data_IF_053437251930
#
_entry.id   IF_053437251930
#
_cell.length_a   1.000
_cell.length_b   1.000
_cell.length_c   1.000
_cell.angle_alpha   90.00
_cell.angle_beta   90.00
_cell.angle_gamma   90.00
#
_symmetry.space_group_name_H-M   'P 1'
#
loop_
_entity.id
_entity.type
_entity.pdbx_description
1 polymer ?
#
# COMPACT_ATOMS: atom_id res chain seq x y z
N UNK A 1 58.40 -28.92 60.77
CA UNK A 1 57.15 -29.46 61.69
C UNK A 1 55.99 -29.55 59.85
N UNK A 2 55.92 -28.20 59.53
CA UNK A 2 55.06 -28.31 57.92
C UNK A 2 55.56 -29.19 56.84
N UNK A 3 56.79 -29.13 56.76
CA UNK A 3 57.23 -30.21 55.34
C UNK A 3 57.48 -31.43 55.62
N UNK A 4 57.10 -31.56 56.90
CA UNK A 4 57.43 -32.88 57.47
C UNK A 4 56.03 -33.37 57.04
N UNK A 5 55.51 -33.03 58.06
CA UNK A 5 54.04 -33.76 57.44
C UNK A 5 53.23 -33.72 56.09
N UNK A 6 53.95 -32.40 55.18
CA UNK A 6 53.54 -32.71 53.64
C UNK A 6 54.53 -33.86 53.12
N UNK A 7 55.66 -34.56 53.90
CA UNK A 7 56.50 -35.45 52.85
C UNK A 7 56.15 -36.58 53.07
N UNK A 8 55.16 -36.75 54.46
CA UNK A 8 54.45 -37.76 54.92
C UNK A 8 53.43 -38.13 54.32
N UNK A 9 52.52 -36.92 54.07
CA UNK A 9 51.36 -37.26 53.07
C UNK A 9 51.64 -37.63 51.64
N UNK A 10 52.36 -36.93 51.60
CA UNK A 10 53.18 -37.51 49.67
C UNK A 10 53.44 -39.09 50.03
N UNK A 11 54.30 -39.13 50.62
CA UNK A 11 54.40 -40.84 50.47
C UNK A 11 53.45 -41.88 50.52
N UNK A 12 52.55 -41.11 51.38
CA UNK A 12 51.53 -42.28 51.75
C UNK A 12 49.91 -41.66 51.00
N UNK A 13 49.78 -40.91 49.89
CA UNK A 13 48.38 -40.17 49.61
C UNK A 13 47.45 -40.89 49.96
N UNK A 14 47.35 -42.25 49.80
CA UNK A 14 45.83 -42.90 50.26
C UNK A 14 45.87 -43.25 51.55
N UNK A 15 46.22 -42.84 52.42
CA UNK A 15 46.57 -43.42 54.21
C UNK A 15 45.30 -41.92 54.44
N UNK A 16 44.46 -43.01 54.86
CA UNK A 16 43.26 -42.29 55.72
C UNK A 16 43.48 -41.63 56.92
N UNK A 17 43.66 -40.65 57.39
CA UNK A 17 43.93 -40.12 58.97
C UNK A 17 43.08 -39.34 59.07
N UNK A 18 42.09 -40.17 60.16
CA UNK A 18 41.18 -39.17 60.66
C UNK A 18 41.48 -37.92 62.09
N UNK A 19 41.66 -37.15 61.65
CA UNK A 19 41.60 -35.92 63.12
C UNK A 19 40.29 -35.22 63.30
N UNK A 20 40.62 -34.31 64.81
CA UNK A 20 39.33 -33.90 65.09
C UNK A 20 38.51 -32.52 64.62
N UNK A 21 39.72 -32.37 63.48
CA UNK A 21 39.05 -31.32 62.05
C UNK A 21 38.81 -31.95 61.08
N UNK A 22 38.99 -33.44 61.08
CA UNK A 22 38.70 -34.10 59.76
C UNK A 22 37.10 -33.74 59.28
N UNK A 23 36.07 -33.53 59.59
CA UNK A 23 34.65 -33.21 59.42
C UNK A 23 34.54 -31.63 58.92
N UNK A 24 35.50 -30.98 59.27
CA UNK A 24 35.19 -29.21 59.09
C UNK A 24 35.72 -29.00 57.48
N UNK A 25 36.84 -29.94 57.46
CA UNK A 25 37.54 -29.92 56.16
C UNK A 25 36.69 -30.64 54.96
N UNK A 26 36.20 -32.12 55.21
CA UNK A 26 35.03 -32.80 54.61
C UNK A 26 34.27 -31.74 54.19
N UNK A 27 33.85 -31.07 54.95
CA UNK A 27 32.18 -30.40 54.94
C UNK A 27 32.78 -28.98 53.92
N UNK A 28 34.02 -28.51 54.33
CA UNK A 28 34.38 -27.23 53.38
C UNK A 28 34.93 -27.67 51.94
N UNK A 29 35.37 -28.93 51.72
CA UNK A 29 35.54 -29.25 50.17
C UNK A 29 34.36 -29.72 49.91
N UNK A 30 33.51 -30.19 50.31
CA UNK A 30 32.09 -31.02 49.69
C UNK A 30 31.36 -29.50 49.20
N UNK A 31 31.84 -28.77 50.41
CA UNK A 31 30.62 -26.87 49.31
C UNK A 31 31.58 -27.06 48.50
N UNK A 32 32.89 -26.59 48.30
CA UNK A 32 33.95 -26.37 47.11
C UNK A 32 33.41 -27.15 45.98
N UNK A 33 33.60 -28.53 46.22
CA UNK A 33 32.77 -29.33 44.99
C UNK A 33 31.88 -29.02 44.72
N UNK A 34 30.48 -28.93 45.11
CA UNK A 34 28.95 -28.68 45.06
C UNK A 34 28.81 -27.24 44.54
N UNK A 35 29.58 -25.80 44.79
CA UNK A 35 29.77 -24.97 44.02
C UNK A 35 30.66 -25.45 42.79
N UNK A 36 31.80 -26.21 42.51
CA UNK A 36 32.34 -26.19 40.95
C UNK A 36 31.38 -27.01 40.38
N UNK A 37 30.52 -27.66 40.91
CA UNK A 37 29.31 -28.57 40.13
C UNK A 37 28.64 -27.70 39.99
N UNK A 38 27.91 -27.06 40.67
CA UNK A 38 26.86 -25.96 40.04
C UNK A 38 27.65 -24.72 39.29
N UNK A 39 28.73 -24.43 39.40
CA UNK A 39 29.47 -23.22 38.14
C UNK A 39 29.79 -24.04 36.89
N UNK A 40 30.02 -25.31 36.94
CA UNK A 40 30.09 -26.15 35.74
C UNK A 40 29.17 -26.54 34.98
N UNK A 41 27.88 -26.81 35.75
CA UNK A 41 26.75 -27.05 34.96
C UNK A 41 25.82 -25.85 34.97
N UNK A 42 25.82 -24.70 35.60
CA UNK A 42 25.19 -23.16 34.87
C UNK A 42 26.10 -22.71 33.99
N UNK A 43 27.32 -23.04 33.68
CA UNK A 43 28.35 -22.23 32.83
C UNK A 43 28.57 -23.32 30.89
N UNK A 44 27.41 -24.19 31.24
CA UNK A 44 27.64 -25.40 29.94
C UNK A 44 26.81 -23.93 29.16
N UNK A 45 27.25 -23.38 28.41
CA UNK A 45 26.57 -22.46 27.33
C UNK A 45 26.11 -23.70 26.28
N UNK A 46 24.91 -23.08 26.01
CA UNK A 46 23.82 -23.71 25.28
C UNK A 46 24.32 -24.03 23.85
N UNK A 47 25.67 -24.16 23.44
CA UNK A 47 26.39 -24.99 22.35
C UNK A 47 25.21 -25.73 21.52
N UNK A 48 24.98 -25.21 20.33
CA UNK A 48 24.75 -25.71 19.08
C UNK A 48 25.90 -26.13 18.40
N UNK A 49 26.22 -27.50 18.44
CA UNK A 49 27.16 -27.77 17.41
C UNK A 49 27.24 -27.96 15.88
N UNK A 50 27.65 -27.75 15.11
CA UNK A 50 26.77 -27.51 13.83
C UNK A 50 25.93 -26.63 13.53
N UNK A 51 25.94 -25.17 14.37
CA UNK A 51 24.59 -24.20 14.21
C UNK A 51 25.47 -23.12 14.38
N UNK A 52 27.01 -22.61 14.30
CA UNK A 52 27.01 -21.85 15.02
C UNK A 52 26.86 -20.68 13.33
N UNK A 53 26.32 -21.02 12.84
CA UNK A 53 25.86 -19.57 11.55
C UNK A 53 24.29 -19.74 11.42
N UNK A 54 23.68 -20.47 12.70
CA UNK A 54 22.42 -20.31 12.54
C UNK A 54 21.91 -21.94 11.92
N UNK A 55 20.59 -22.36 13.05
CA UNK A 55 19.63 -23.48 12.59
C UNK A 55 18.84 -23.09 11.51
N UNK A 56 18.56 -22.63 10.50
CA UNK A 56 18.39 -22.22 9.61
C UNK A 56 18.28 -23.52 8.38
N UNK A 57 17.28 -24.29 8.08
CA UNK A 57 17.59 -25.38 6.95
C UNK A 57 16.45 -25.45 5.53
N UNK A 58 16.54 -25.83 4.85
CA UNK A 58 15.44 -25.42 3.85
C UNK A 58 14.06 -26.44 4.45
N UNK A 59 12.69 -25.89 4.20
CA UNK A 59 11.70 -26.40 5.01
C UNK A 59 11.26 -27.54 3.95
N UNK A 60 11.07 -28.61 4.53
CA UNK A 60 10.33 -29.39 4.12
C UNK A 60 8.92 -29.07 3.16
N UNK A 61 8.38 -29.20 1.95
CA UNK A 61 7.93 -28.85 1.02
C UNK A 61 6.40 -29.22 1.64
N UNK A 62 6.12 -30.51 2.04
CA UNK A 62 5.00 -31.49 2.58
C UNK A 62 4.87 -31.22 3.82
N UNK A 63 5.73 -30.71 4.58
CA UNK A 63 4.71 -29.82 6.33
C UNK A 63 4.87 -28.97 5.82
N UNK A 64 5.27 -27.76 5.33
CA UNK A 64 4.82 -26.82 5.00
C UNK A 64 3.45 -26.30 4.52
N UNK A 65 2.98 -27.14 3.38
CA UNK A 65 1.55 -27.05 2.87
C UNK A 65 0.79 -28.03 4.03
N UNK A 66 1.32 -28.55 4.95
CA UNK A 66 0.17 -29.10 5.64
C UNK A 66 -0.15 -27.72 6.86
N UNK A 67 0.45 -26.83 7.17
CA UNK A 67 0.49 -25.50 7.76
C UNK A 67 -0.12 -24.91 7.36
N UNK A 68 0.19 -24.33 6.01
CA UNK A 68 0.28 -23.03 4.82
C UNK A 68 -1.10 -22.82 4.21
N UNK A 69 -1.33 -24.52 3.45
CA UNK A 69 -2.16 -24.97 2.34
C UNK A 69 -3.60 -25.05 2.93
N UNK A 70 -4.83 -23.78 2.36
CA UNK A 70 -6.03 -24.12 2.68
C UNK A 70 -6.46 -25.68 1.83
N UNK A 71 -7.09 -26.42 2.22
CA UNK A 71 -7.62 -27.96 1.74
C UNK A 71 -8.84 -27.94 0.93
N UNK A 72 -9.83 -26.78 1.35
CA UNK A 72 -10.50 -26.51 0.96
C UNK A 72 -10.91 -25.27 0.65
N UNK A 73 -10.27 -24.14 0.89
CA UNK A 73 -9.89 -22.40 0.25
C UNK A 73 -9.24 -22.43 -0.89
N UNK A 74 -9.68 -21.13 -0.76
CA UNK A 74 -8.46 -20.56 -2.03
C UNK A 74 -7.25 -20.11 -1.62
N UNK A 75 -5.97 -20.76 -2.40
CA UNK A 75 -4.62 -20.78 -2.18
C UNK A 75 -3.81 -19.56 -2.75
N UNK A 76 -2.86 -18.91 -2.78
CA UNK A 76 -1.88 -18.15 -3.52
C UNK A 76 -0.51 -19.67 -3.80
N UNK A 77 0.13 -19.71 -5.46
CA UNK A 77 0.90 -20.47 -5.68
C UNK A 77 2.30 -19.56 -5.10
N UNK A 78 2.89 -20.04 -4.26
CA UNK A 78 4.57 -19.38 -4.16
C UNK A 78 5.26 -20.33 -5.39
N UNK A 79 5.56 -20.97 -5.22
CA UNK A 79 6.12 -22.07 -6.12
C UNK A 79 5.39 -23.57 -6.83
N UNK A 80 6.06 -24.08 -7.63
CA UNK A 80 5.33 -24.98 -8.31
C UNK A 80 4.71 -26.00 -7.28
N UNK A 81 5.04 -26.20 -6.04
CA UNK A 81 4.85 -27.30 -5.41
C UNK A 81 4.03 -26.45 -3.35
N UNK A 82 4.52 -25.15 -3.54
CA UNK A 82 4.36 -24.68 -2.60
C UNK A 82 2.58 -23.78 -2.48
N UNK A 83 2.03 -24.13 -1.51
CA UNK A 83 0.61 -23.06 -1.34
C UNK A 83 0.09 -22.49 -0.35
N UNK A 84 -0.02 -21.11 -0.27
CA UNK A 84 -0.14 -20.15 0.72
C UNK A 84 -1.91 -20.31 1.22
N UNK A 85 -2.96 -20.66 2.19
CA UNK A 85 -3.90 -19.99 1.95
C UNK A 85 -3.98 -18.81 2.14
N UNK A 86 -5.09 -17.97 1.48
CA UNK A 86 -5.79 -16.39 1.90
C UNK A 86 -6.42 -16.00 2.93
N UNK A 87 -6.96 -17.05 3.67
CA UNK A 87 -7.60 -17.04 4.78
C UNK A 87 -6.48 -16.68 6.22
N UNK A 88 -6.42 -14.95 6.09
CA UNK A 88 -5.19 -14.94 6.99
C UNK A 88 -5.74 -14.75 8.68
N UNK A 89 -6.77 -15.19 8.73
CA UNK A 89 -7.37 -15.31 9.99
C UNK A 89 -7.32 -17.03 10.60
N UNK A 90 -7.40 -17.79 9.70
CA UNK A 90 -7.29 -19.01 9.93
C UNK A 90 -5.72 -19.89 10.01
N UNK A 91 -4.84 -18.98 9.46
CA UNK A 91 -3.57 -19.24 9.01
C UNK A 91 -2.88 -18.67 9.90
N UNK A 92 -2.86 -17.44 10.47
CA UNK A 92 -1.97 -16.49 10.92
C UNK A 92 -0.98 -15.93 10.45
N UNK A 93 -0.96 -15.64 9.26
CA UNK A 93 -0.38 -14.91 8.31
C UNK A 93 -0.69 -13.68 7.97
N UNK A 94 0.41 -13.23 7.01
CA UNK A 94 0.73 -11.74 6.30
C UNK A 94 0.59 -12.91 4.99
N UNK A 95 -0.30 -12.06 3.92
CA UNK A 95 -0.61 -12.72 2.49
C UNK A 95 0.57 -11.50 1.53
N UNK A 96 1.07 -10.71 2.08
CA UNK A 96 2.20 -9.99 1.44
C UNK A 96 3.26 -10.48 0.89
N UNK A 97 3.46 -10.76 -0.42
CA UNK A 97 4.67 -11.00 -1.13
C UNK A 97 5.21 -10.52 -2.24
N UNK A 98 6.77 -10.28 -1.60
CA UNK A 98 7.34 -9.38 -2.49
C UNK A 98 8.47 -10.73 -3.28
N UNK A 99 8.18 -10.33 -4.72
CA UNK A 99 8.92 -11.17 -5.87
C UNK A 99 10.31 -10.23 -6.57
N UNK A 100 11.18 -10.73 -6.59
CA UNK A 100 12.66 -10.04 -6.29
C UNK A 100 13.42 -11.09 -8.02
N UNK A 101 13.18 -10.14 -8.97
CA UNK A 101 14.22 -10.67 -10.56
C UNK A 101 14.14 -10.33 -10.77
N UNK A 102 15.14 -10.00 -12.09
CA UNK A 102 15.87 -9.13 -13.46
C UNK A 102 14.47 -9.05 -14.27
N UNK A 103 14.86 -8.68 -15.57
CA UNK A 103 14.06 -8.54 -16.65
C UNK A 103 14.31 -9.97 -17.11
N UNK A 104 13.24 -10.42 -17.78
CA UNK A 104 13.27 -12.27 -18.27
C UNK A 104 13.57 -13.37 -17.46
N UNK A 105 13.19 -13.14 -16.08
CA UNK A 105 13.73 -13.86 -14.81
C UNK A 105 12.14 -14.63 -14.72
N UNK A 106 11.33 -14.31 -15.65
CA UNK A 106 10.09 -15.39 -15.85
C UNK A 106 9.14 -14.98 -14.38
N UNK A 107 9.02 -14.08 -13.67
CA UNK A 107 8.35 -13.51 -12.68
C UNK A 107 6.54 -13.06 -13.05
N UNK A 108 6.17 -13.26 -14.05
CA UNK A 108 5.15 -13.43 -15.02
C UNK A 108 4.85 -14.61 -14.82
N UNK A 109 5.46 -14.93 -15.44
CA UNK A 109 5.50 -16.21 -16.13
C UNK A 109 4.92 -17.35 -15.09
N UNK A 110 5.88 -17.21 -13.79
CA UNK A 110 6.19 -18.44 -12.72
C UNK A 110 5.14 -18.28 -11.76
N UNK A 111 4.91 -17.28 -11.52
CA UNK A 111 3.93 -16.27 -10.18
C UNK A 111 2.78 -15.82 -10.76
N UNK A 112 2.72 -14.55 -11.52
CA UNK A 112 1.30 -13.41 -12.07
C UNK A 112 0.89 -14.55 -12.37
N UNK A 113 0.82 -15.10 -13.75
CA UNK A 113 0.04 -16.26 -14.62
C UNK A 113 -0.91 -17.01 -13.96
N UNK A 114 0.27 -18.07 -13.08
CA UNK A 114 -0.20 -19.11 -12.30
C UNK A 114 -1.51 -18.51 -11.49
N UNK A 115 -0.81 -17.59 -10.60
CA UNK A 115 -1.83 -17.05 -9.69
C UNK A 115 -3.28 -16.61 -10.28
N UNK A 116 -3.18 -15.80 -10.92
CA UNK A 116 -4.47 -15.36 -11.85
C UNK A 116 -4.98 -16.33 -12.12
N UNK A 117 -4.77 -17.49 -12.42
CA UNK A 117 -5.49 -18.62 -13.03
C UNK A 117 -5.99 -19.69 -12.14
N UNK A 118 -5.50 -19.48 -11.01
CA UNK A 118 -6.16 -20.59 -9.70
C UNK A 118 -7.99 -19.43 -9.22
N UNK A 119 -7.69 -18.26 -9.99
CA UNK A 119 -9.40 -18.12 -9.35
C UNK A 119 -9.68 -18.03 -8.00
N UNK A 120 -8.79 -17.54 -7.50
CA UNK A 120 -8.71 -18.22 -5.90
C UNK A 120 -9.42 -16.75 -5.19
N UNK A 121 -9.75 -15.76 -5.69
CA UNK A 121 -10.24 -14.26 -5.09
C UNK A 121 -10.69 -13.44 -6.55
N UNK A 122 -11.16 -11.92 -5.56
CA UNK A 122 -11.25 -10.70 -7.10
C UNK A 122 -9.87 -10.41 -7.05
N UNK A 123 -9.61 -9.61 -8.31
CA UNK A 123 -7.88 -9.74 -8.76
C UNK A 123 -8.00 -7.48 -9.15
N UNK A 124 -6.74 -7.23 -8.48
CA UNK A 124 -6.54 -6.18 -9.48
C UNK A 124 -5.34 -6.37 -9.91
N UNK A 125 -5.09 -6.51 -11.38
CA UNK A 125 -3.74 -6.45 -12.16
C UNK A 125 -3.17 -5.43 -12.45
N UNK A 126 -2.18 -4.58 -12.48
CA UNK A 126 -1.31 -4.18 -12.90
C UNK A 126 -0.43 -4.79 -14.11
N UNK A 127 -0.68 -4.51 -15.80
CA UNK A 127 -0.34 -5.00 -16.03
C UNK A 127 0.26 -4.63 -17.26
N UNK A 128 1.47 -4.14 -17.16
CA UNK A 128 2.23 -3.83 -18.18
C UNK A 128 2.25 -4.20 -19.69
N UNK A 129 2.21 -3.92 -20.84
CA UNK A 129 2.07 -4.60 -22.07
C UNK A 129 0.73 -5.49 -22.49
N UNK A 130 -0.19 -5.21 -21.63
CA UNK A 130 -1.40 -6.28 -21.24
C UNK A 130 -0.93 -7.58 -21.69
N UNK A 131 -0.29 -8.49 -21.34
CA UNK A 131 0.13 -9.57 -21.33
C UNK A 131 -0.35 -10.67 -20.17
N UNK A 132 -0.67 -10.55 -19.16
CA UNK A 132 -1.47 -11.30 -18.36
C UNK A 132 -3.34 -11.25 -18.94
N UNK A 133 -3.68 -10.02 -19.49
CA UNK A 133 -5.20 -9.82 -19.54
C UNK A 133 -5.19 -10.95 -21.08
N UNK A 134 -4.13 -10.78 -22.28
CA UNK A 134 -4.13 -11.75 -23.09
C UNK A 134 -4.23 -13.21 -22.94
N UNK A 135 -3.10 -13.60 -22.05
CA UNK A 135 -3.71 -14.91 -22.18
C UNK A 135 -4.40 -15.35 -20.62
N UNK A 136 -4.66 -14.59 -19.65
CA UNK A 136 -6.02 -15.24 -19.26
C UNK A 136 -7.24 -14.57 -19.00
N UNK A 137 -7.92 -13.25 -19.59
CA UNK A 137 -8.45 -12.75 -19.77
C UNK A 137 -10.30 -13.61 -20.11
N UNK A 138 -10.14 -14.35 -21.32
CA UNK A 138 -10.47 -15.74 -22.21
C UNK A 138 -11.42 -16.31 -21.08
N UNK A 139 -10.36 -16.91 -20.66
CA UNK A 139 -10.18 -18.07 -19.33
C UNK A 139 -11.34 -17.59 -18.24
N UNK A 140 -10.79 -16.70 -17.52
CA UNK A 140 -11.50 -15.53 -16.42
C UNK A 140 -12.66 -15.89 -16.75
N UNK A 141 -13.14 -15.06 -17.98
CA UNK A 141 -14.75 -15.32 -18.18
C UNK A 141 -15.32 -16.33 -18.05
N UNK A 142 -14.57 -17.40 -18.85
CA UNK A 142 -15.25 -18.59 -18.75
C UNK A 142 -15.48 -19.60 -17.27
N UNK A 143 -14.73 -19.00 -16.47
CA UNK A 143 -14.53 -19.20 -14.46
C UNK A 143 -15.77 -18.29 -13.78
N UNK A 144 -16.46 -17.72 -14.79
CA UNK A 144 -17.41 -16.55 -14.34
C UNK A 144 -17.22 -15.28 -13.45
N UNK A 145 -16.14 -14.89 -13.86
CA UNK A 145 -15.55 -13.38 -13.64
C UNK A 145 -15.75 -12.55 -14.62
N UNK A 146 -16.37 -11.30 -13.71
CA UNK A 146 -16.27 -10.11 -14.83
C UNK A 146 -14.81 -9.91 -15.09
N UNK A 147 -14.58 -9.15 -16.04
CA UNK A 147 -13.52 -8.85 -16.53
C UNK A 147 -13.60 -7.32 -16.71
N UNK A 148 -12.99 -6.49 -15.85
CA UNK A 148 -12.96 -4.87 -16.43
C UNK A 148 -11.24 -4.33 -17.00
N UNK A 149 -11.88 -3.86 -17.90
CA UNK A 149 -9.94 -3.48 -18.16
C UNK A 149 -10.30 -1.96 -18.08
N UNK A 150 -8.87 -1.10 -17.19
CA UNK A 150 -8.74 0.07 -17.57
C UNK A 150 -7.50 0.38 -18.38
N UNK A 151 -7.23 0.89 -19.78
CA UNK A 151 -6.80 0.68 -20.69
C UNK A 151 -6.52 2.10 -20.72
N UNK A 152 -4.75 2.56 -20.34
CA UNK A 152 -3.94 3.32 -20.73
C UNK A 152 -3.05 3.58 -22.11
N UNK A 153 -3.12 2.32 -22.62
CA UNK A 153 -2.62 1.59 -23.82
C UNK A 153 -3.36 2.42 -24.78
N UNK A 154 -4.59 1.64 -25.20
CA UNK A 154 -5.32 2.02 -25.89
C UNK A 154 -7.03 2.59 -25.32
N UNK A 155 -6.89 4.01 -24.95
CA UNK A 155 -8.29 4.75 -23.81
C UNK A 155 -9.37 4.23 -24.23
N UNK A 156 -9.40 4.36 -25.78
CA UNK A 156 -10.69 3.96 -26.54
C UNK A 156 -11.73 2.59 -26.76
N UNK A 157 -10.78 1.69 -25.95
CA UNK A 157 -11.38 0.46 -25.47
C UNK A 157 -11.66 0.21 -24.27
N UNK A 158 -11.12 1.32 -23.65
CA UNK A 158 -11.24 1.16 -21.89
C UNK A 158 -12.57 1.13 -21.30
N UNK A 159 -12.88 0.54 -20.22
CA UNK A 159 -13.34 0.92 -19.28
C UNK A 159 -13.43 2.54 -18.21
N UNK A 160 -14.46 3.15 -18.32
CA UNK A 160 -14.36 4.64 -18.13
C UNK A 160 -13.86 4.44 -16.25
N UNK A 161 -13.35 5.39 -15.40
CA UNK A 161 -13.30 5.71 -14.19
C UNK A 161 -13.41 7.08 -13.61
N UNK A 162 -14.35 7.56 -13.40
CA UNK A 162 -13.95 8.84 -12.59
C UNK A 162 -14.16 9.11 -11.09
N UNK A 163 -13.06 9.47 -10.59
CA UNK A 163 -12.33 9.58 -9.02
C UNK A 163 -13.54 10.39 -8.21
N UNK A 164 -14.35 10.94 -8.46
CA UNK A 164 -15.30 11.66 -8.23
C UNK A 164 -16.56 10.53 -7.40
N UNK A 165 -16.53 9.99 -7.98
CA UNK A 165 -17.47 9.06 -7.29
C UNK A 165 -17.51 8.40 -6.36
N UNK A 166 -15.98 8.12 -5.97
CA UNK A 166 -15.09 6.99 -4.90
C UNK A 166 -15.26 8.07 -3.42
N UNK A 167 -15.63 9.42 -3.54
CA UNK A 167 -15.34 10.40 -2.68
C UNK A 167 -16.76 10.52 -2.10
N UNK A 168 -16.46 10.64 -0.52
CA UNK A 168 -17.93 10.45 0.19
C UNK A 168 -17.84 11.54 1.52
N UNK A 169 -16.84 11.93 1.74
CA UNK A 169 -16.54 13.61 2.44
C UNK A 169 -15.44 14.18 2.12
N UNK A 170 -15.25 15.38 2.54
CA UNK A 170 -14.46 16.46 2.18
C UNK A 170 -12.81 15.89 2.81
N UNK A 171 -12.91 15.55 3.52
CA UNK A 171 -11.10 14.61 3.83
C UNK A 171 -10.90 14.07 2.56
N UNK A 172 -11.64 13.00 2.30
CA UNK A 172 -11.66 12.41 0.52
C UNK A 172 -10.66 13.20 -0.50
N UNK A 173 -11.36 14.67 -0.51
CA UNK A 173 -11.18 15.55 -1.82
C UNK A 173 -9.60 15.22 -0.97
N UNK A 174 -9.20 16.01 -0.25
CA UNK A 174 -7.54 16.30 -0.07
C UNK A 174 -6.66 14.91 -0.54
N UNK A 175 -7.08 13.66 0.23
CA UNK A 175 -6.73 12.56 -0.22
C UNK A 175 -6.46 12.31 -1.75
N UNK A 176 -7.81 12.61 -1.96
CA UNK A 176 -7.56 12.45 -3.60
C UNK A 176 -6.41 13.45 -4.36
N UNK A 177 -6.29 14.82 -4.03
CA UNK A 177 -5.33 15.91 -4.62
C UNK A 177 -4.08 15.55 -4.07
N UNK A 178 -3.82 14.94 -2.58
CA UNK A 178 -2.70 14.36 -2.11
C UNK A 178 -1.89 13.60 -2.91
N UNK A 179 -2.56 12.36 -3.46
CA UNK A 179 -2.41 11.39 -4.48
C UNK A 179 -1.84 11.86 -5.77
N UNK A 180 -2.93 12.93 -6.28
CA UNK A 180 -2.85 13.60 -7.68
C UNK A 180 -1.46 14.42 -7.87
N UNK A 181 -1.06 15.06 -6.61
CA UNK A 181 0.03 15.97 -6.29
C UNK A 181 0.97 15.10 -6.49
N UNK A 182 1.05 13.82 -5.36
CA UNK A 182 2.29 13.00 -5.54
C UNK A 182 3.15 12.63 -6.64
N UNK A 183 1.87 12.22 -7.17
CA UNK A 183 2.15 11.11 -8.30
C UNK A 183 2.40 11.88 -9.75
N UNK A 184 2.18 13.58 -9.68
CA UNK A 184 2.31 13.87 -10.97
C UNK A 184 3.88 15.33 -10.80
N UNK A 185 4.27 14.98 -9.35
CA UNK A 185 5.35 15.54 -9.04
C UNK A 185 6.60 14.86 -9.39
N UNK A 186 7.75 15.24 -10.18
CA UNK A 186 9.02 14.15 -10.77
C UNK A 186 9.55 14.27 -9.30
N UNK A 187 10.08 13.27 -9.00
CA UNK A 187 11.04 12.52 -8.01
C UNK A 187 12.44 13.76 -7.73
N UNK A 188 12.77 14.60 -8.39
CA UNK A 188 14.03 14.71 -8.59
C UNK A 188 13.41 16.81 -8.31
N UNK A 189 12.48 17.22 -7.99
CA UNK A 189 11.86 18.41 -7.94
C UNK A 189 12.05 18.26 -6.15
N UNK A 190 12.74 18.14 -5.78
CA UNK A 190 12.83 18.10 -3.92
C UNK A 190 13.41 19.56 -3.62
N UNK A 191 12.58 20.65 -4.35
CA UNK A 191 13.33 21.88 -3.59
C UNK A 191 12.24 22.78 -4.11
N UNK A 192 10.90 22.62 -4.34
CA UNK A 192 9.80 23.76 -4.65
C UNK A 192 9.47 24.38 -3.44
N UNK A 193 9.44 25.31 -2.58
CA UNK A 193 8.96 26.24 -1.61
C UNK A 193 7.26 25.36 -1.77
N UNK A 194 6.92 25.12 -0.25
CA UNK A 194 5.75 24.21 0.00
C UNK A 194 4.50 25.08 -0.20
N UNK A 195 4.75 26.14 -0.70
CA UNK A 195 4.07 27.22 -0.35
C UNK A 195 2.98 27.04 -1.82
N UNK A 196 3.96 26.58 -2.86
CA UNK A 196 3.15 26.63 -3.82
C UNK A 196 2.83 25.37 -4.00
N UNK A 197 2.59 24.30 -3.40
CA UNK A 197 1.84 23.01 -3.07
C UNK A 197 0.76 23.15 -2.65
N UNK A 198 0.78 24.08 -1.42
CA UNK A 198 -0.36 24.39 -0.62
C UNK A 198 -1.37 25.07 -1.43
N UNK A 199 -0.97 25.90 -1.98
CA UNK A 199 -1.80 26.68 -3.23
C UNK A 199 -2.79 26.23 -3.79
N UNK A 200 -1.59 25.20 -4.53
CA UNK A 200 -2.66 24.14 -5.53
C UNK A 200 -3.19 23.57 -4.90
N UNK A 201 -2.88 23.12 -3.56
CA UNK A 201 -4.19 21.84 -3.30
C UNK A 201 -5.36 23.16 -2.40
N UNK A 202 -4.94 24.16 -2.18
CA UNK A 202 -6.22 24.79 -1.81
C UNK A 202 -7.21 25.35 -3.01
N UNK A 203 -6.37 26.03 -4.10
CA UNK A 203 -7.34 25.84 -5.85
C UNK A 203 -8.20 24.68 -5.79
N UNK A 204 -7.38 23.57 -5.95
CA UNK A 204 -8.04 22.00 -6.08
C UNK A 204 -9.42 21.69 -5.16
N UNK A 205 -8.60 21.99 -3.93
CA UNK A 205 -9.53 21.75 -3.08
C UNK A 205 -11.02 22.45 -3.21
N UNK A 206 -11.20 24.10 -3.00
CA UNK A 206 -12.11 24.82 -3.47
C UNK A 206 -12.76 24.44 -4.58
N UNK A 207 -12.47 24.13 -5.61
CA UNK A 207 -13.08 23.77 -6.92
C UNK A 207 -13.41 22.15 -6.92
N UNK A 208 -12.99 21.36 -6.42
CA UNK A 208 -13.53 19.70 -6.72
C UNK A 208 -14.88 19.45 -4.87
N UNK A 209 -14.24 21.16 -3.88
CA UNK A 209 -15.83 20.53 -2.97
C UNK A 209 -16.85 21.36 -3.76
N UNK A 210 -16.68 22.11 -4.61
CA UNK A 210 -17.97 23.17 -5.35
C UNK A 210 -18.52 21.91 -6.05
N UNK A 211 -17.42 21.28 -6.88
CA UNK A 211 -17.83 20.55 -7.75
C UNK A 211 -19.08 19.57 -7.26
N UNK A 212 -18.85 18.88 -6.35
CA UNK A 212 -19.17 18.32 -5.15
C UNK A 212 -20.34 18.01 -4.16
N UNK A 213 -20.86 19.51 -3.81
CA UNK A 213 -21.68 19.56 -2.99
C UNK A 213 -22.85 20.48 -3.76
N UNK A 214 -22.17 21.21 -5.10
CA UNK A 214 -23.32 22.52 -5.66
C UNK A 214 -23.27 21.89 -7.21
N UNK A 215 -22.48 21.11 -7.58
CA UNK A 215 -22.69 20.42 -9.32
C UNK A 215 -23.22 19.34 -9.23
N UNK A 216 -24.11 18.92 -10.51
CA UNK A 216 -25.08 17.88 -10.44
C UNK A 216 -23.98 16.49 -10.60
N UNK A 217 -24.42 15.35 -10.79
CA UNK A 217 -23.47 14.60 -10.44
C UNK A 217 -22.60 14.28 -12.11
N UNK A 218 -23.01 14.53 -13.18
CA UNK A 218 -22.67 14.53 -14.39
C UNK A 218 -21.61 15.65 -14.71
N UNK A 219 -21.72 16.85 -13.73
CA UNK A 219 -20.50 17.61 -13.87
C UNK A 219 -19.33 17.59 -12.96
N UNK A 220 -19.26 16.43 -12.11
CA UNK A 220 -18.83 16.21 -11.23
C UNK A 220 -17.67 14.95 -11.63
N UNK A 221 -16.57 16.04 -12.19
CA UNK A 221 -15.45 15.51 -13.48
C UNK A 221 -14.56 16.52 -13.60
N UNK A 222 -12.70 15.98 -13.54
CA UNK A 222 -12.25 16.61 -13.86
C UNK A 222 -12.10 17.56 -14.82
N UNK A 223 -12.66 17.45 -15.80
CA UNK A 223 -12.90 17.82 -17.20
C UNK A 223 -13.70 19.59 -16.66
N UNK A 224 -14.52 19.78 -15.96
CA UNK A 224 -15.45 20.37 -15.15
C UNK A 224 -14.15 21.44 -14.53
N UNK A 225 -13.43 20.60 -13.65
CA UNK A 225 -12.52 21.06 -13.02
C UNK A 225 -11.65 21.94 -13.78
N UNK A 226 -11.61 21.43 -15.19
CA UNK A 226 -10.38 22.07 -15.88
C UNK A 226 -11.27 23.28 -16.64
N UNK A 227 -12.55 23.46 -17.03
CA UNK A 227 -13.01 24.53 -17.49
C UNK A 227 -13.28 25.30 -16.05
N UNK A 228 -13.77 25.55 -14.93
CA UNK A 228 -13.74 26.01 -13.76
C UNK A 228 -12.17 27.05 -13.90
N UNK A 229 -10.79 26.12 -14.06
CA UNK A 229 -9.80 26.60 -13.95
C UNK A 229 -9.54 27.59 -15.01
N UNK A 230 -10.10 27.60 -16.58
CA UNK A 230 -9.97 28.41 -17.45
C UNK A 230 -11.00 29.55 -17.40
N UNK A 231 -12.28 29.18 -16.39
CA UNK A 231 -13.16 30.38 -15.74
C UNK A 231 -12.14 30.88 -15.18
N UNK A 232 -11.37 30.86 -14.65
CA UNK A 232 -10.31 31.60 -13.07
C UNK A 232 -9.55 32.84 -13.68
N UNK A 233 -10.18 33.41 -15.12
CA UNK A 233 -9.17 34.86 -15.10
C UNK A 233 -8.88 35.94 -14.73
N UNK A 234 -7.66 36.10 -14.32
CA UNK A 234 -7.20 36.82 -13.40
C UNK A 234 -6.69 38.31 -14.49
N UNK A 235 -6.81 39.40 -14.48
CA UNK A 235 -6.24 40.61 -15.16
C UNK A 235 -5.09 41.23 -13.63
N UNK A 236 -4.21 41.59 -14.30
CA UNK A 236 -3.13 41.87 -13.29
C UNK A 236 -3.30 43.29 -13.21
N UNK A 237 -3.87 44.28 -13.91
CA UNK A 237 -3.93 45.67 -14.14
C UNK A 237 -4.86 46.60 -13.68
N UNK A 238 -6.05 45.39 -13.42
CA UNK A 238 -7.47 45.58 -12.68
C UNK A 238 -7.51 45.24 -11.13
N UNK A 239 -7.30 44.96 -10.06
CA UNK A 239 -7.82 44.39 -8.89
C UNK A 239 -9.33 44.44 -8.46
N UNK A 240 -10.07 45.01 -9.16
CA UNK A 240 -11.74 45.38 -9.13
C UNK A 240 -11.95 43.75 -10.45
N UNK A 241 -11.57 43.59 -11.41
CA UNK A 241 -12.34 42.50 -12.37
C UNK A 241 -12.43 41.09 -11.31
N UNK A 242 -13.79 40.32 -11.71
CA UNK A 242 -14.17 39.60 -11.12
C UNK A 242 -14.34 38.85 -12.27
N UNK A 243 -13.80 37.60 -12.60
CA UNK A 243 -13.50 36.38 -13.28
C UNK A 243 -15.31 35.42 -13.26
N UNK A 244 -15.55 34.59 -14.27
CA UNK A 244 -16.89 33.74 -13.87
C UNK A 244 -16.90 33.34 -12.69
N UNK A 245 -15.65 32.27 -12.31
CA UNK A 245 -15.57 31.81 -11.14
C UNK A 245 -15.26 32.69 -9.86
N UNK A 246 -15.16 33.83 -9.98
CA UNK A 246 -15.13 34.78 -8.65
C UNK A 246 -16.50 35.18 -8.58
N UNK A 247 -17.60 35.37 -9.11
CA UNK A 247 -19.10 35.39 -9.27
C UNK A 247 -19.32 33.82 -8.67
N UNK A 248 -19.30 32.78 -9.12
CA UNK A 248 -19.48 31.80 -9.00
C UNK A 248 -19.36 31.67 -7.21
N UNK A 249 -18.60 31.70 -7.01
CA UNK A 249 -18.35 30.85 -5.69
C UNK A 249 -18.50 32.54 -4.43
N UNK A 250 -18.56 34.03 -4.90
CA UNK A 250 -19.51 34.80 -4.60
C UNK A 250 -20.92 34.59 -4.10
N UNK A 251 -21.99 34.21 -5.16
CA UNK A 251 -23.30 33.46 -5.07
C UNK A 251 -23.40 32.05 -4.01
N UNK A 252 -22.35 31.27 -3.87
CA UNK A 252 -22.12 30.22 -2.96
C UNK A 252 -22.12 30.81 -1.46
N UNK A 253 -21.09 31.80 -0.99
CA UNK A 253 -20.50 32.82 -0.33
C UNK A 253 -21.90 33.51 0.53
N UNK A 254 -22.78 33.97 -0.20
CA UNK A 254 -24.14 34.93 0.13
C UNK A 254 -24.93 33.73 0.53
N UNK A 255 -25.19 32.46 -0.14
CA UNK A 255 -26.25 31.05 0.56
C UNK A 255 -25.23 30.36 1.83
N UNK A 256 -24.08 29.91 1.55
CA UNK A 256 -23.82 29.31 2.59
C UNK A 256 -22.19 30.14 2.89
N UNK A 257 -21.99 30.61 3.97
CA UNK A 257 -20.77 31.48 4.57
C UNK A 257 -19.81 30.88 5.28
N UNK A 258 -20.55 29.49 5.63
CA UNK A 258 -19.49 28.70 6.06
C UNK A 258 -19.09 27.38 5.22
N UNK A 259 -19.35 27.35 3.71
CA UNK A 259 -18.85 26.53 3.21
C UNK A 259 -17.34 26.52 2.69
N UNK A 260 -16.85 25.29 3.12
CA UNK A 260 -15.75 24.49 3.26
C UNK A 260 -14.82 25.28 1.87
N UNK A 261 -15.57 25.09 0.44
CA UNK A 261 -14.98 25.00 -0.70
C UNK A 261 -14.90 26.76 -0.84
N UNK A 262 -15.85 27.97 -0.54
CA UNK A 262 -15.63 29.16 -0.34
C UNK A 262 -14.32 29.35 0.81
N UNK A 263 -13.93 28.63 1.89
CA UNK A 263 -13.26 28.90 2.57
C UNK A 263 -11.92 28.72 1.74
N UNK A 264 -11.41 27.58 1.04
CA UNK A 264 -10.66 27.24 0.42
C UNK A 264 -10.26 28.41 -0.43
N UNK A 265 -10.96 29.06 -1.14
CA UNK A 265 -11.36 30.02 -2.52
C UNK A 265 -10.32 31.04 -2.08
N UNK A 266 -11.10 31.34 -1.03
CA UNK A 266 -10.70 32.74 -0.04
C UNK A 266 -8.93 32.99 -0.11
N UNK A 267 -8.52 31.50 0.34
CA UNK A 267 -7.24 31.93 1.00
C UNK A 267 -6.35 31.49 -0.58
N UNK A 268 -6.72 30.81 -1.59
CA UNK A 268 -6.20 31.18 -3.19
C UNK A 268 -6.32 32.81 -3.47
N UNK A 269 -7.44 33.45 -2.85
CA UNK A 269 -7.59 34.99 -4.04
C UNK A 269 -6.81 35.61 -2.94
N UNK A 270 -6.29 35.09 -1.66
CA UNK A 270 -5.36 36.27 -0.75
C UNK A 270 -4.00 36.28 -1.50
N UNK A 271 -3.63 35.19 -2.76
CA UNK A 271 -2.86 35.59 -3.54
C UNK A 271 -2.36 36.94 -4.66
N UNK A 272 -1.42 37.41 -4.45
CA UNK A 272 -1.33 38.50 -5.16
C UNK A 272 -1.54 38.18 -6.88
N UNK A 273 -2.15 39.31 -7.47
CA UNK A 273 -2.11 38.77 -8.94
C UNK A 273 -2.19 38.04 -9.78
N UNK A 274 -0.31 38.50 -9.81
CA UNK A 274 0.61 37.53 -10.32
C UNK A 274 0.64 36.39 -10.00
N UNK A 275 1.09 36.16 -8.52
CA UNK A 275 0.88 34.98 -7.72
C UNK A 275 -0.49 34.11 -7.61
N UNK A 276 -1.46 34.63 -8.10
CA UNK A 276 -2.91 34.14 -8.31
C UNK A 276 -2.82 33.36 -10.03
N UNK A 277 -2.36 33.92 -11.03
CA UNK A 277 -1.63 34.05 -12.01
C UNK A 277 -0.90 32.84 -12.18
N UNK A 278 -0.04 32.76 -11.15
CA UNK A 278 1.19 31.29 -11.19
C UNK A 278 0.68 30.01 -11.15
N UNK A 279 -0.26 30.51 -9.77
CA UNK A 279 -1.14 29.09 -9.42
C UNK A 279 -2.14 28.47 -10.36
N UNK A 280 -2.94 29.06 -11.33
CA UNK A 280 -3.43 28.72 -12.25
C UNK A 280 -2.47 28.00 -13.09
N UNK A 281 -1.98 28.58 -13.25
CA UNK A 281 -1.29 28.27 -14.85
C UNK A 281 -0.65 26.79 -14.32
N UNK A 282 0.10 26.76 -13.01
CA UNK A 282 1.04 25.12 -12.38
C UNK A 282 -0.63 24.38 -12.25
N UNK A 283 -1.30 24.53 -11.69
CA UNK A 283 -2.56 23.91 -11.46
C UNK A 283 -3.09 23.19 -13.38
N UNK A 284 -3.41 24.35 -13.79
CA UNK A 284 -3.80 23.91 -15.74
C UNK A 284 -2.49 23.25 -15.99
N UNK A 285 -1.12 23.28 -15.90
CA UNK A 285 -0.27 21.97 -16.32
C UNK A 285 -0.22 20.82 -15.33
N UNK A 286 -0.47 20.71 -14.09
CA UNK A 286 -0.66 19.74 -13.91
C UNK A 286 -1.70 18.95 -14.14
N UNK A 287 -2.54 19.93 -14.84
CA UNK A 287 -3.98 18.51 -14.55
C UNK A 287 -4.06 18.54 -16.73
N UNK A 288 -3.36 18.83 -17.06
CA UNK A 288 -3.23 19.27 -18.60
C UNK A 288 -3.64 17.96 -19.33
N UNK A 289 -3.47 17.03 -18.73
CA UNK A 289 -3.12 15.43 -19.71
C UNK A 289 -5.17 15.32 -19.48
N UNK A 290 -6.32 15.94 -18.45
CA UNK A 290 -7.18 16.18 -18.93
C UNK A 290 -8.06 16.88 -19.97
N UNK A 291 -7.32 17.96 -20.55
CA UNK A 291 -7.87 17.88 -21.76
C UNK A 291 -7.65 17.01 -23.27
N UNK A 292 -6.50 16.36 -22.84
CA UNK A 292 -6.44 14.85 -24.00
C UNK A 292 -8.54 15.07 -23.89
N UNK A 293 -9.02 14.56 -25.51
CA UNK A 293 -10.09 13.93 -25.59
C UNK A 293 -10.72 12.58 -25.14
N UNK A 294 -9.21 11.68 -25.19
CA UNK A 294 -9.58 10.49 -24.37
C UNK A 294 -9.45 10.12 -22.99
N UNK A 295 -8.80 11.04 -22.66
CA UNK A 295 -8.86 10.91 -21.21
C UNK A 295 -9.74 11.86 -20.49
N UNK A 296 -10.32 13.02 -21.10
CA UNK A 296 -11.76 13.62 -20.53
C UNK A 296 -12.59 12.65 -20.72
N UNK A 297 -13.20 11.52 -21.52
CA UNK A 297 -14.04 10.81 -22.03
C UNK A 297 -13.64 9.63 -20.64
N UNK A 298 -12.66 9.43 -20.87
CA UNK A 298 -12.09 7.86 -19.59
C UNK A 298 -12.33 8.33 -18.22
N UNK A 299 -12.17 9.43 -18.01
CA UNK A 299 -12.39 9.84 -16.70
C UNK A 299 -13.83 11.01 -16.45
N UNK A 300 -15.11 11.02 -17.20
CA UNK A 300 -16.10 11.73 -17.05
C UNK A 300 -16.90 10.70 -16.47
N UNK A 301 -17.21 9.20 -16.43
CA UNK A 301 -18.18 8.50 -16.16
C UNK A 301 -17.20 7.50 -15.19
N UNK A 302 -18.16 6.70 -14.10
CA UNK A 302 -17.50 5.65 -13.76
C UNK A 302 -18.07 4.13 -13.84
N UNK A 303 -17.72 3.29 -14.73
CA UNK A 303 -17.71 1.74 -14.98
C UNK A 303 -17.04 0.78 -14.64
N UNK A 304 -16.16 0.95 -13.80
CA UNK A 304 -15.59 0.34 -12.55
C UNK A 304 -16.38 -0.44 -11.34
N UNK A 305 -16.69 0.71 -11.01
CA UNK A 305 -17.51 0.01 -9.75
C UNK A 305 -16.85 -0.64 -8.43
N UNK A 306 -15.69 -0.21 -7.87
CA UNK A 306 -14.55 -0.55 -7.23
C UNK A 306 -15.32 -1.74 -5.86
N UNK A 307 -16.35 -1.18 -5.44
CA UNK A 307 -16.70 -1.44 -4.20
C UNK A 307 -17.32 -2.82 -4.49
N UNK A 308 -17.89 -3.04 -5.66
CA UNK A 308 -18.17 -4.29 -6.30
C UNK A 308 -17.15 -5.67 -6.36
N UNK A 309 -15.66 -5.00 -5.71
CA UNK A 309 -14.68 -6.14 -6.50
C UNK A 309 -14.76 -7.40 -4.73
N UNK A 310 -15.01 -6.41 -3.78
CA UNK A 310 -14.90 -7.27 -2.24
C UNK A 310 -16.35 -8.39 -1.92
N UNK A 311 -17.47 -8.21 -2.92
CA UNK A 311 -18.68 -8.87 -3.22
C UNK A 311 -18.38 -9.81 -4.24
N UNK A 312 -18.20 -9.72 -5.31
CA UNK A 312 -18.01 -10.34 -6.34
C UNK A 312 -16.84 -11.23 -6.52
N UNK A 313 -16.43 -11.83 -8.01
CA UNK A 313 -15.65 -12.35 -8.41
C UNK A 313 -15.15 -10.98 -9.75
N UNK A 314 -14.75 -10.44 -9.10
CA UNK A 314 -14.39 -9.23 -10.40
C UNK A 314 -12.78 -9.01 -10.84
N UNK A 315 -11.92 -9.56 -11.84
CA UNK A 315 -10.75 -9.32 -12.33
C UNK A 315 -10.90 -8.03 -13.26
N UNK A 316 -9.94 -7.17 -12.38
CA UNK A 316 -9.77 -5.43 -12.71
C UNK A 316 -8.26 -5.26 -12.96
N UNK A 317 -8.29 -5.54 -14.74
CA UNK A 317 -6.67 -4.94 -15.35
C UNK A 317 -6.50 -3.56 -15.39
N UNK A 318 -5.34 -3.05 -14.83
CA UNK A 318 -5.28 -1.94 -15.28
C UNK A 318 -4.03 -1.74 -16.02
N UNK A 319 -3.98 -1.58 -17.52
CA UNK A 319 -2.82 -2.18 -18.50
C UNK A 319 -2.42 -0.35 -18.77
N UNK A 320 -0.89 -1.02 -18.53
CA UNK A 320 -0.38 0.72 -18.73
C UNK A 320 0.80 0.22 -19.57
N UNK A 321 1.30 1.55 -20.45
CA UNK A 321 2.10 1.49 -21.11
C UNK A 321 3.59 1.35 -21.08
N UNK A 322 4.53 0.80 -21.01
CA UNK A 322 5.71 0.52 -20.80
C UNK A 322 7.25 1.75 -20.83
N UNK A 323 6.49 2.39 -21.60
CA UNK A 323 7.55 3.25 -22.52
C UNK A 323 7.05 5.28 -21.79
N UNK A 324 5.79 5.20 -21.19
CA UNK A 324 5.27 6.43 -21.06
C UNK A 324 4.64 6.30 -19.52
N UNK A 325 4.88 7.17 -18.28
CA UNK A 325 4.49 6.89 -17.16
C UNK A 325 3.89 8.03 -16.88
N UNK A 326 3.44 8.98 -17.86
CA UNK A 326 3.20 10.12 -17.23
C UNK A 326 0.93 10.55 -17.24
N UNK A 327 0.54 8.92 -17.24
CA UNK A 327 -0.54 8.75 -16.95
C UNK A 327 -0.88 7.34 -15.58
N UNK A 328 0.37 6.89 -15.08
CA UNK A 328 0.20 6.21 -14.26
C UNK A 328 -0.44 6.58 -13.08
N UNK A 329 -0.37 8.32 -13.28
CA UNK A 329 -1.03 8.79 -11.74
C UNK A 329 -2.17 8.45 -11.22
N UNK A 330 -3.42 8.11 -12.71
CA UNK A 330 -4.51 7.45 -12.64
C UNK A 330 -4.62 5.98 -12.10
N UNK A 331 -3.70 5.19 -12.27
CA UNK A 331 -3.99 3.68 -11.54
C UNK A 331 -3.72 3.79 -10.38
N UNK A 332 -2.55 5.04 -9.98
CA UNK A 332 -2.55 5.39 -8.44
C UNK A 332 -3.46 5.65 -7.90
N UNK A 333 -4.22 6.30 -8.25
CA UNK A 333 -5.92 7.14 -8.19
C UNK A 333 -6.70 5.57 -7.77
N UNK A 334 -6.61 4.70 -8.76
CA UNK A 334 -8.08 3.26 -8.67
C UNK A 334 -7.33 2.72 -7.37
N UNK A 335 -6.10 2.61 -7.31
CA UNK A 335 -5.37 1.70 -5.92
C UNK A 335 -5.36 2.43 -4.45
N UNK A 336 -5.80 3.58 -4.30
CA UNK A 336 -5.72 4.38 -3.67
C UNK A 336 -7.44 4.39 -3.00
N UNK A 337 -8.39 4.42 -3.60
CA UNK A 337 -9.81 4.77 -3.77
C UNK A 337 -10.14 3.17 -3.56
N UNK A 338 -9.58 2.02 -4.28
CA UNK A 338 -9.89 0.83 -4.14
C UNK A 338 -9.93 0.31 -2.68
N UNK A 339 -8.58 0.32 -2.44
CA UNK A 339 -8.43 0.43 -0.80
C UNK A 339 -8.99 1.05 0.39
N UNK A 340 -9.42 2.18 -0.12
CA UNK A 340 -9.77 3.09 1.31
C UNK A 340 -11.59 2.88 1.07
N UNK A 341 -12.19 2.35 -0.47
CA UNK A 341 -13.90 1.48 -0.19
C UNK A 341 -13.56 0.22 0.37
N UNK A 342 -12.67 -0.62 0.33
CA UNK A 342 -12.74 -1.70 0.41
C UNK A 342 -12.88 -1.83 2.06
N UNK A 343 -11.88 -0.99 2.32
CA UNK A 343 -11.78 -1.08 3.74
C UNK A 343 -12.81 -0.49 4.34
N UNK A 344 -13.51 0.43 4.02
CA UNK A 344 -14.66 1.09 4.39
C UNK A 344 -16.15 -0.06 4.44
N UNK A 345 -15.87 -0.84 3.66
CA UNK A 345 -16.96 -1.53 3.18
C UNK A 345 -16.78 -2.74 3.58
N UNK A 346 -15.60 -3.57 4.37
CA UNK A 346 -15.41 -4.65 5.63
C UNK A 346 -15.39 -3.84 6.73
N UNK A 347 -15.19 -2.61 7.36
CA UNK A 347 -15.44 -2.27 8.30
C UNK A 347 -16.82 -1.38 8.36
N UNK A 348 -17.58 -1.16 7.49
CA UNK A 348 -18.88 -0.79 7.97
C UNK A 348 -20.33 -1.72 7.90
N UNK A 349 -19.83 -2.75 6.79
CA UNK A 349 -20.70 -3.42 6.01
C UNK A 349 -20.61 -5.15 6.76
N UNK A 350 -19.35 -5.72 6.33
CA UNK A 350 -18.85 -6.90 6.65
C UNK A 350 -18.64 -7.05 7.86
N UNK A 351 -18.27 -6.48 9.30
CA UNK A 351 -17.99 -6.40 10.43
C UNK A 351 -16.48 -6.89 10.52
N UNK A 352 -15.41 -6.27 9.58
CA UNK A 352 -14.02 -6.30 9.06
C UNK A 352 -13.39 -7.73 8.50
N UNK A 353 -14.51 -8.01 7.48
CA UNK A 353 -14.22 -8.87 6.47
C UNK A 353 -14.69 -9.35 5.37
N UNK A 354 -14.17 -8.38 4.05
CA UNK A 354 -15.27 -8.70 2.98
C UNK A 354 -15.53 -10.47 2.64
N UNK A 355 -16.90 -10.41 1.83
CA UNK A 355 -17.10 -11.57 1.79
C UNK A 355 -15.84 -12.04 0.10
N UNK A 356 -15.81 -11.60 -0.50
CA UNK A 356 -14.60 -12.01 -1.65
C UNK A 356 -13.09 -11.29 -1.34
N UNK A 357 -12.00 -12.08 -0.86
CA UNK A 357 -11.08 -11.53 -0.52
C UNK A 357 -10.57 -11.25 -2.09
N UNK A 358 -9.75 -9.52 -1.82
CA UNK A 358 -8.94 -8.79 -3.36
C UNK A 358 -7.47 -9.06 -3.33
N UNK A 359 -7.02 -9.48 -4.11
CA UNK A 359 -5.50 -9.90 -4.48
C UNK A 359 -5.15 -8.44 -5.84
N UNK A 360 -4.39 -7.69 -5.18
CA UNK A 360 -3.01 -7.04 -6.06
C UNK A 360 -2.43 -7.51 -6.56
N UNK A 361 -1.84 -6.91 -7.79
CA UNK A 361 -0.73 -7.94 -8.45
C UNK A 361 -0.12 -6.95 -9.09
#
# INVERSE_FOLDING_TARGET
ALLDALNSALAEPFALAWSQDSPRFLLVFTVIYAVAVIVTVTDQKNTRPGAEHGSAAWGDVFRLNKFYMDRHGSNLLLTQHFYIGIDGYKHKHNTNILIVGGSGAGKTRTYGVPNVLECACSMVITDPKSEILRKTGNLLKQKGYEVLVFDLINPAASFCYNPFVYVHDDREVLTLIENLIQNTTPSHSKSSDPFWEKSETALLQALMLYLLHEAPPEEQNFSMVMEMIAAAEVHEDDDNYQSPLDILFERLEMRDPDSIACKQYRIFKQAAGKTAKSILVSVGVRLAAFNLPSIAKLTMTDELHLQELGERKIALFCCIPDSDKSLNYLVGMIYTQLIQTLYRQADRVHKGRLPVPVHCL
#
